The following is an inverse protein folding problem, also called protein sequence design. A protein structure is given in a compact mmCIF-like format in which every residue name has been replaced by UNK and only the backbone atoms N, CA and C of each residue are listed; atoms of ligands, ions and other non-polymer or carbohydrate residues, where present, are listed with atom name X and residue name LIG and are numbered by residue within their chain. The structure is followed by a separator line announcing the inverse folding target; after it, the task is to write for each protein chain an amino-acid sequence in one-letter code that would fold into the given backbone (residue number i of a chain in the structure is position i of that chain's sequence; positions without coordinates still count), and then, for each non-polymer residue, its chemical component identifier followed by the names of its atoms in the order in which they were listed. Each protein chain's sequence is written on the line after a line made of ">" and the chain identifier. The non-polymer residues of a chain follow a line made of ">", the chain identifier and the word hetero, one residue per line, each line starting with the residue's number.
data_IF_466505173687
#
_entry.id   IF_466505173687
#
_cell.length_a   1.000
_cell.length_b   1.000
_cell.length_c   1.000
_cell.angle_alpha   90.00
_cell.angle_beta   90.00
_cell.angle_gamma   90.00
#
_symmetry.space_group_name_H-M   'P 1'
#
loop_
_entity.id
_entity.type
_entity.pdbx_description
1 polymer ?
#
# COMPACT_ATOMS: atom_id res chain seq x y z
N UNK A 1 13.12 -13.19 6.71
CA UNK A 1 13.92 -14.20 6.04
C UNK A 1 13.22 -14.91 4.94
N UNK A 2 13.39 -15.43 3.59
CA UNK A 2 11.95 -15.85 2.84
C UNK A 2 13.03 -16.38 1.88
N UNK A 3 12.51 -18.20 2.04
CA UNK A 3 13.48 -18.79 0.94
C UNK A 3 14.80 -19.12 1.37
N UNK A 4 15.80 -18.25 0.04
CA UNK A 4 17.25 -18.32 0.25
C UNK A 4 17.70 -17.14 0.59
N UNK A 5 16.62 -16.32 0.55
CA UNK A 5 16.58 -14.35 0.39
C UNK A 5 16.53 -14.36 2.35
N UNK A 6 17.96 -13.62 2.95
CA UNK A 6 18.14 -12.97 3.93
C UNK A 6 18.29 -11.26 4.27
N UNK A 7 17.41 -10.67 5.23
CA UNK A 7 17.43 -9.14 4.90
C UNK A 7 17.93 -8.68 6.41
N UNK A 8 19.02 -8.29 6.40
CA UNK A 8 19.64 -7.69 7.69
C UNK A 8 19.24 -6.32 7.88
N UNK A 9 19.10 -5.53 8.68
CA UNK A 9 18.67 -4.40 9.65
C UNK A 9 19.63 -4.01 10.34
N UNK A 10 20.43 -3.43 9.97
CA UNK A 10 21.49 -2.60 10.85
C UNK A 10 21.08 -1.06 11.36
N UNK A 11 21.13 -0.52 12.42
CA UNK A 11 20.97 0.59 12.88
C UNK A 11 22.00 1.27 13.24
N UNK A 12 22.25 2.37 12.27
CA UNK A 12 23.72 2.97 12.89
C UNK A 12 22.93 4.90 13.08
N UNK A 13 23.60 5.92 13.59
CA UNK A 13 23.82 7.55 13.61
C UNK A 13 24.38 7.67 12.11
N UNK A 14 25.57 7.17 12.05
CA UNK A 14 26.25 7.56 10.80
C UNK A 14 26.59 6.57 9.98
N UNK A 15 27.48 6.54 8.51
CA UNK A 15 27.82 5.64 8.17
C UNK A 15 29.13 4.57 8.31
N UNK A 16 29.91 6.01 9.23
CA UNK A 16 31.00 5.18 10.11
C UNK A 16 30.44 4.37 11.25
N UNK A 17 29.30 4.71 11.72
CA UNK A 17 29.26 3.25 12.60
C UNK A 17 28.42 2.19 12.29
N UNK A 18 27.67 2.49 11.29
CA UNK A 18 26.82 1.20 11.02
C UNK A 18 26.97 0.34 9.98
N UNK A 19 29.06 0.89 9.13
CA UNK A 19 28.52 0.02 8.03
C UNK A 19 29.87 -0.98 8.69
N UNK A 20 30.69 -0.60 9.62
CA UNK A 20 31.80 -1.86 10.37
C UNK A 20 30.78 -2.53 10.77
N UNK A 21 29.67 -2.06 11.88
CA UNK A 21 29.10 -3.23 12.22
C UNK A 21 28.21 -4.30 11.86
N UNK A 22 27.59 -3.59 10.26
CA UNK A 22 27.23 -4.54 9.33
C UNK A 22 28.34 -5.29 8.72
N UNK A 23 29.32 -5.14 8.30
CA UNK A 23 30.62 -5.75 8.02
C UNK A 23 30.91 -6.99 9.18
N UNK A 24 30.75 -6.84 10.21
CA UNK A 24 31.42 -7.26 11.61
C UNK A 24 30.33 -8.61 11.33
N UNK A 25 29.18 -8.32 11.34
CA UNK A 25 27.57 -9.10 11.17
C UNK A 25 27.54 -10.41 10.08
N UNK A 26 28.09 -10.02 8.72
CA UNK A 26 28.31 -10.09 7.69
C UNK A 26 29.31 -11.51 7.42
N UNK A 27 30.62 -10.83 7.98
CA UNK A 27 31.55 -12.22 8.60
C UNK A 27 30.94 -13.01 9.32
N UNK A 28 31.06 -12.81 10.71
CA UNK A 28 30.12 -13.74 11.18
C UNK A 28 28.63 -14.77 10.54
N UNK A 29 27.67 -14.25 9.55
CA UNK A 29 27.26 -14.85 8.98
C UNK A 29 27.88 -15.78 7.62
N UNK A 30 28.85 -14.87 6.91
CA UNK A 30 29.84 -15.96 6.09
C UNK A 30 30.52 -17.11 6.68
N UNK A 31 30.83 -16.86 7.58
CA UNK A 31 31.87 -17.86 8.39
C UNK A 31 30.91 -19.32 8.72
N UNK A 32 29.77 -19.11 9.51
CA UNK A 32 28.13 -20.06 9.91
C UNK A 32 27.71 -20.23 8.50
N UNK A 33 27.79 -19.39 7.59
CA UNK A 33 27.18 -20.21 6.15
C UNK A 33 28.33 -21.50 5.87
N UNK A 34 29.33 -21.21 5.30
CA UNK A 34 30.28 -21.81 5.22
C UNK A 34 30.53 -22.98 5.63
N UNK A 35 30.72 -22.64 7.36
CA UNK A 35 30.34 -24.27 8.23
C UNK A 35 29.24 -25.29 7.96
N UNK A 36 27.98 -24.51 7.32
CA UNK A 36 27.32 -25.44 7.09
C UNK A 36 26.97 -25.53 5.56
N UNK A 37 27.67 -25.28 5.29
CA UNK A 37 28.07 -25.78 3.54
C UNK A 37 26.98 -25.11 2.69
N UNK A 38 26.66 -23.69 2.91
CA UNK A 38 26.05 -22.85 2.28
C UNK A 38 26.79 -21.42 1.88
N UNK A 39 26.54 -21.44 0.27
CA UNK A 39 27.12 -20.54 -0.48
C UNK A 39 26.11 -19.03 -0.30
N UNK A 40 27.09 -17.79 0.28
CA UNK A 40 26.48 -16.96 -0.68
C UNK A 40 26.94 -16.33 -1.37
N UNK A 41 25.89 -15.52 -1.74
CA UNK A 41 26.18 -15.23 -4.02
C UNK A 41 25.96 -13.62 -4.09
N UNK A 42 27.32 -13.05 -3.73
CA UNK A 42 27.29 -11.87 -3.68
C UNK A 42 26.39 -10.77 -4.47
N UNK A 43 26.77 -11.49 -5.72
CA UNK A 43 25.69 -10.92 -6.85
C UNK A 43 24.73 -10.36 -6.78
N UNK A 44 23.71 -11.18 -6.01
CA UNK A 44 22.77 -11.09 -5.86
C UNK A 44 22.17 -10.03 -4.49
N UNK A 45 23.47 -9.88 -3.88
CA UNK A 45 23.22 -9.34 -2.70
C UNK A 45 23.09 -7.74 -2.53
N UNK A 46 22.16 -7.02 -2.26
CA UNK A 46 21.74 -5.62 -2.24
C UNK A 46 21.87 -5.06 -0.79
N UNK A 47 22.30 -3.92 -0.64
CA UNK A 47 22.33 -3.03 0.37
C UNK A 47 21.48 -1.65 0.10
N UNK A 48 20.97 -1.34 1.08
CA UNK A 48 20.36 0.06 1.07
C UNK A 48 20.72 1.01 2.29
N UNK A 49 20.95 2.24 1.94
CA UNK A 49 21.17 3.43 3.10
C UNK A 49 19.80 4.08 3.17
N UNK A 50 19.03 3.81 4.54
CA UNK A 50 17.95 4.49 4.38
C UNK A 50 17.83 5.70 5.44
N UNK A 51 17.33 6.87 5.41
CA UNK A 51 17.82 8.19 5.75
C UNK A 51 16.52 8.94 6.36
N UNK A 52 15.82 9.19 7.28
CA UNK A 52 15.18 10.53 7.62
C UNK A 52 15.78 11.51 7.51
N UNK A 53 16.85 11.89 7.28
CA UNK A 53 17.50 12.89 7.22
C UNK A 53 16.96 14.12 5.83
N UNK A 54 17.08 15.40 6.00
CA UNK A 54 16.60 15.96 4.22
C UNK A 54 18.08 17.15 4.43
N UNK A 55 19.11 16.30 4.78
CA UNK A 55 20.27 16.54 4.74
C UNK A 55 21.36 15.36 3.96
N UNK A 56 20.75 15.44 2.63
CA UNK A 56 21.51 14.76 1.81
C UNK A 56 22.92 14.26 1.39
N UNK A 57 23.78 15.27 2.18
CA UNK A 57 25.32 15.34 1.18
C UNK A 57 25.83 14.59 2.37
N UNK A 58 25.80 14.50 3.31
CA UNK A 58 26.23 13.84 4.58
C UNK A 58 25.74 12.17 4.28
N UNK A 59 25.10 11.81 3.25
CA UNK A 59 24.57 10.56 3.02
C UNK A 59 25.23 9.91 1.79
N UNK A 60 26.11 10.91 1.34
CA UNK A 60 26.92 10.43 0.53
C UNK A 60 28.22 10.28 0.38
N UNK A 61 29.00 8.89 0.30
CA UNK A 61 30.27 8.44 0.24
C UNK A 61 30.74 8.30 -1.07
N UNK A 62 30.81 10.03 -1.43
CA UNK A 62 31.79 10.10 -2.77
C UNK A 62 33.43 9.14 -2.79
N UNK A 63 33.75 9.21 -1.68
CA UNK A 63 35.08 8.68 -1.50
C UNK A 63 35.47 7.53 -1.36
N UNK A 64 33.90 6.61 -0.65
CA UNK A 64 34.10 5.29 -0.86
C UNK A 64 34.81 4.56 0.45
N UNK A 65 34.16 5.59 1.24
CA UNK A 65 35.52 5.06 2.60
C UNK A 65 34.96 3.89 3.30
N UNK A 66 33.45 3.55 3.34
CA UNK A 66 33.54 2.25 3.82
C UNK A 66 32.55 1.15 3.22
N UNK A 67 33.45 0.60 2.67
CA UNK A 67 33.25 -0.57 1.56
C UNK A 67 32.34 -1.58 2.47
N UNK A 68 31.06 -1.85 2.31
CA UNK A 68 30.05 -2.92 2.58
C UNK A 68 30.66 -4.50 2.15
N UNK A 69 30.98 -5.50 2.74
CA UNK A 69 32.01 -6.53 2.12
C UNK A 69 31.46 -7.60 2.60
N UNK A 70 30.92 -8.69 1.59
CA UNK A 70 30.59 -10.02 2.15
C UNK A 70 30.84 -11.30 1.07
N UNK A 71 31.33 -12.01 1.37
CA UNK A 71 32.45 -13.56 1.38
C UNK A 71 33.32 -12.85 0.03
N UNK A 72 34.41 -11.62 0.77
CA UNK A 72 35.47 -10.84 -0.19
C UNK A 72 34.96 -10.32 -1.33
N UNK A 73 33.60 -9.90 -1.66
CA UNK A 73 33.10 -8.82 -3.05
C UNK A 73 32.43 -8.00 -1.97
N UNK A 74 32.77 -6.32 -2.54
CA UNK A 74 32.21 -5.47 -2.18
C UNK A 74 30.62 -5.11 -3.06
N UNK A 75 29.72 -4.72 -1.65
CA UNK A 75 28.29 -4.65 -2.38
C UNK A 75 27.63 -3.32 -2.10
N UNK A 76 27.27 -2.81 -3.12
CA UNK A 76 27.19 -1.68 -4.13
C UNK A 76 25.92 -0.78 -2.78
N UNK A 77 26.09 -0.11 -2.11
CA UNK A 77 25.03 0.45 -0.99
C UNK A 77 24.35 2.00 -1.79
N UNK A 78 22.72 1.49 -2.06
CA UNK A 78 22.38 2.23 -2.58
C UNK A 78 21.87 3.30 -1.97
N UNK A 79 21.92 4.65 -1.89
CA UNK A 79 21.76 5.87 -1.12
C UNK A 79 20.59 6.89 -2.18
N UNK A 80 20.65 8.17 -1.36
CA UNK A 80 19.61 8.98 -2.27
C UNK A 80 19.82 9.24 -3.25
N UNK A 81 19.23 9.39 -4.11
CA UNK A 81 18.65 9.59 -5.72
C UNK A 81 20.20 8.78 -6.66
N UNK A 82 20.56 7.47 -6.22
CA UNK A 82 20.59 6.29 -6.47
C UNK A 82 19.20 5.84 -8.29
N UNK A 83 20.15 6.11 -9.32
CA UNK A 83 19.16 5.55 -10.40
C UNK A 83 18.81 3.90 -10.23
N UNK A 84 19.12 3.25 -9.48
CA UNK A 84 17.81 1.83 -8.86
C UNK A 84 17.89 1.77 -7.63
N UNK A 85 16.59 0.91 -7.10
CA UNK A 85 16.31 1.37 -5.93
C UNK A 85 16.36 -0.48 -5.64
N UNK A 86 17.03 -0.95 -4.78
CA UNK A 86 17.14 -2.19 -3.90
C UNK A 86 15.58 -2.77 -3.80
N UNK A 87 15.58 -4.33 -4.15
CA UNK A 87 14.33 -5.05 -3.76
C UNK A 87 14.19 -5.63 -3.20
N UNK A 88 12.43 -5.81 -2.59
CA UNK A 88 12.75 -6.62 -1.83
C UNK A 88 11.54 -7.74 -1.77
N UNK A 89 11.77 -8.91 -1.98
CA UNK A 89 10.15 -9.63 -2.60
C UNK A 89 9.64 -8.78 -3.95
N UNK A 90 10.09 -8.16 -4.54
CA UNK A 90 10.01 -7.66 -5.94
C UNK A 90 8.96 -5.85 -5.40
N UNK A 91 9.15 -5.90 -4.43
CA UNK A 91 8.86 -4.37 -3.97
C UNK A 91 9.86 -3.63 -3.75
N UNK A 92 9.58 -1.90 -4.72
CA UNK A 92 10.71 -1.57 -4.33
C UNK A 92 11.31 -0.80 -2.83
N UNK A 93 12.25 -0.42 -1.99
CA UNK A 93 12.66 0.20 -1.27
C UNK A 93 13.28 1.35 -1.28
N UNK A 94 12.35 2.62 -1.46
CA UNK A 94 13.01 3.77 -1.69
C UNK A 94 13.67 4.51 -0.58
N UNK A 95 14.77 4.83 -0.73
CA UNK A 95 15.86 5.30 0.54
C UNK A 95 15.34 5.88 1.45
N UNK A 96 13.73 6.88 1.44
CA UNK A 96 13.45 7.51 2.17
C UNK A 96 11.94 6.16 3.07
N UNK A 97 12.16 5.21 2.75
CA UNK A 97 11.19 4.24 2.82
C UNK A 97 9.56 4.75 3.02
N UNK A 98 9.39 5.86 1.66
CA UNK A 98 7.90 5.77 1.79
C UNK A 98 7.40 5.36 1.01
N UNK A 99 7.57 4.27 0.38
CA UNK A 99 7.37 3.50 -0.85
C UNK A 99 5.98 3.74 -1.93
N UNK A 100 5.92 5.16 -2.24
CA UNK A 100 5.93 6.07 -3.38
C UNK A 100 5.46 5.56 -4.41
N UNK A 101 7.20 4.78 -4.65
CA UNK A 101 7.38 4.14 -5.89
C UNK A 101 6.61 2.97 -6.18
N UNK A 102 6.59 1.90 -5.31
CA UNK A 102 6.17 0.74 -5.36
C UNK A 102 4.55 1.03 -5.48
N UNK A 103 3.77 1.40 -4.43
CA UNK A 103 2.44 2.07 -4.33
C UNK A 103 2.36 2.75 -6.30
N UNK A 104 2.84 3.34 -6.91
CA UNK A 104 2.61 3.91 -7.67
C UNK A 104 2.78 2.58 -9.23
N UNK A 105 4.07 2.09 -9.31
CA UNK A 105 3.64 0.75 -9.62
C UNK A 105 2.49 -0.37 -9.89
N UNK A 106 2.26 -0.37 -8.29
CA UNK A 106 1.12 -1.11 -8.48
C UNK A 106 -0.23 -0.29 -8.88
N UNK A 107 -0.09 0.95 -8.66
CA UNK A 107 -1.83 1.53 -9.49
C UNK A 107 -1.47 1.16 -11.16
N UNK A 108 -0.01 0.98 -11.54
CA UNK A 108 0.19 1.32 -13.07
C UNK A 108 0.23 -0.32 -13.23
N UNK A 109 0.17 -1.24 -12.75
CA UNK A 109 0.27 -2.61 -13.07
C UNK A 109 -1.36 -2.92 -12.79
N UNK A 110 -2.02 -2.62 -11.52
CA UNK A 110 -3.56 -2.64 -11.42
C UNK A 110 -4.01 -2.04 -12.79
N UNK A 111 -3.94 -0.81 -13.29
CA UNK A 111 -4.52 -0.50 -14.45
C UNK A 111 -4.47 -1.01 -15.59
N UNK A 112 -3.58 -1.51 -15.91
CA UNK A 112 -2.99 -2.80 -17.03
C UNK A 112 -4.28 -3.69 -16.86
N UNK A 113 -4.00 -4.05 -15.68
CA UNK A 113 -5.69 -5.26 -15.57
C UNK A 113 -6.68 -4.73 -15.51
N UNK A 114 -6.81 -3.36 -14.91
CA UNK A 114 -8.32 -2.69 -15.46
C UNK A 114 -8.47 -2.81 -16.48
N UNK A 115 -7.80 -2.82 -17.55
CA UNK A 115 -8.11 -2.66 -19.10
C UNK A 115 -8.65 -4.05 -19.63
N UNK A 116 -7.92 -5.21 -19.13
CA UNK A 116 -8.22 -6.36 -19.83
C UNK A 116 -9.34 -6.56 -18.99
N UNK A 117 -9.52 -6.38 -17.84
CA UNK A 117 -10.95 -6.51 -17.05
C UNK A 117 -12.12 -6.11 -17.81
N UNK A 118 -11.92 -4.80 -18.20
CA UNK A 118 -13.10 -3.98 -19.02
C UNK A 118 -13.26 -4.96 -20.32
N UNK A 119 -12.11 -5.56 -20.37
CA UNK A 119 -12.70 -5.98 -22.28
C UNK A 119 -13.45 -7.84 -21.78
N UNK A 120 -13.18 -8.27 -20.76
CA UNK A 120 -14.40 -9.27 -20.30
C UNK A 120 -15.33 -9.07 -19.86
N UNK A 121 -15.46 -7.87 -18.81
CA UNK A 121 -16.69 -7.01 -18.91
C UNK A 121 -17.74 -6.85 -19.33
N UNK A 122 -18.17 -7.61 -20.38
CA UNK A 122 -18.87 -7.02 -21.59
C UNK A 122 -20.40 -7.24 -20.80
N UNK A 123 -21.09 -6.00 -21.40
CA UNK A 123 -22.67 -5.93 -20.43
C UNK A 123 -23.80 -7.43 -21.29
N UNK A 124 -23.52 -7.88 -22.23
CA UNK A 124 -24.49 -8.59 -22.95
C UNK A 124 -23.62 -10.08 -22.96
N UNK A 125 -22.66 -10.22 -23.05
CA UNK A 125 -21.53 -11.74 -23.07
C UNK A 125 -20.75 -12.04 -22.16
N UNK A 126 -20.65 -11.00 -21.43
CA UNK A 126 -19.85 -11.28 -19.82
C UNK A 126 -19.88 -12.37 -18.82
N UNK A 127 -19.05 -12.46 -17.97
CA UNK A 127 -19.59 -13.20 -17.15
C UNK A 127 -20.41 -12.94 -16.29
N UNK A 128 -21.05 -13.25 -15.36
CA UNK A 128 -22.01 -13.20 -14.06
C UNK A 128 -21.62 -11.60 -13.62
N UNK A 129 -22.07 -10.90 -12.53
CA UNK A 129 -21.41 -10.23 -11.95
C UNK A 129 -21.22 -10.90 -10.82
N UNK A 130 -21.35 -11.79 -10.12
CA UNK A 130 -20.44 -12.32 -9.00
C UNK A 130 -19.39 -12.97 -9.45
N UNK A 131 -19.24 -14.16 -10.50
CA UNK A 131 -17.73 -14.38 -11.10
C UNK A 131 -17.20 -13.25 -11.81
N UNK A 132 -17.74 -12.26 -11.99
CA UNK A 132 -16.23 -11.11 -12.19
C UNK A 132 -16.17 -10.76 -11.45
N UNK A 133 -16.63 -10.61 -9.90
CA UNK A 133 -16.73 -9.99 -9.02
C UNK A 133 -15.06 -10.85 -8.20
N UNK A 134 -15.09 -12.54 -8.32
CA UNK A 134 -14.36 -13.26 -7.86
C UNK A 134 -13.10 -12.79 -9.21
N UNK A 135 -13.16 -12.46 -10.38
CA UNK A 135 -12.47 -12.79 -11.13
C UNK A 135 -11.47 -11.24 -11.03
N UNK A 136 -12.30 -9.83 -10.47
CA UNK A 136 -11.57 -8.59 -10.14
C UNK A 136 -11.00 -8.86 -8.85
N UNK A 137 -11.65 -9.44 -7.90
CA UNK A 137 -10.68 -9.82 -6.64
C UNK A 137 -9.58 -10.41 -6.70
N UNK A 138 -9.48 -11.77 -7.22
CA UNK A 138 -8.66 -12.38 -7.28
C UNK A 138 -7.23 -12.25 -8.70
N UNK A 139 -7.83 -11.23 -9.27
CA UNK A 139 -6.79 -11.32 -10.45
C UNK A 139 -6.70 -9.54 -10.25
N UNK A 140 -7.55 -8.70 -10.66
CA UNK A 140 -7.49 -7.58 -10.13
C UNK A 140 -6.87 -6.51 -8.82
N UNK A 141 -7.53 -6.75 -7.71
CA UNK A 141 -7.33 -6.51 -6.75
C UNK A 141 -5.97 -6.61 -5.88
N UNK A 142 -5.70 -8.05 -6.08
CA UNK A 142 -4.90 -9.04 -5.77
C UNK A 142 -3.52 -8.83 -5.82
N UNK A 143 -3.16 -7.80 -7.34
CA UNK A 143 -1.66 -6.83 -7.55
C UNK A 143 -1.84 -5.36 -7.08
N UNK A 144 -3.04 -5.09 -6.72
CA UNK A 144 -3.20 -3.84 -5.47
C UNK A 144 -2.62 -3.91 -4.13
N UNK A 145 -3.37 -5.25 -4.07
CA UNK A 145 -3.28 -5.46 -2.20
C UNK A 145 -1.91 -5.79 -1.97
N UNK A 146 -1.21 -6.44 -3.12
CA UNK A 146 0.23 -6.80 -2.96
C UNK A 146 1.06 -5.68 -1.90
N UNK A 147 1.85 -6.10 -0.88
CA UNK A 147 2.25 -5.22 -0.14
C UNK A 147 1.49 -4.04 0.46
N UNK A 148 0.36 -3.92 0.24
CA UNK A 148 -0.71 -2.86 0.21
C UNK A 148 -0.90 -2.38 1.80
N UNK A 149 -0.58 -3.13 3.26
CA UNK A 149 -0.20 -2.70 4.54
C UNK A 149 0.75 -1.93 4.51
N UNK A 150 1.76 -3.05 4.16
CA UNK A 150 3.48 -1.66 4.44
C UNK A 150 3.41 -0.61 3.72
N UNK A 151 2.90 -0.28 2.21
CA UNK A 151 2.41 0.96 1.91
C UNK A 151 1.39 2.03 2.35
N UNK A 152 0.52 1.16 2.92
CA UNK A 152 -0.34 2.10 3.39
C UNK A 152 0.04 2.93 4.98
N UNK A 153 1.11 2.67 5.41
CA UNK A 153 1.36 2.95 7.07
C UNK A 153 2.46 3.76 6.66
N UNK A 154 3.03 3.71 5.39
CA UNK A 154 4.55 4.88 5.22
C UNK A 154 4.26 5.81 4.21
N UNK A 155 3.39 5.21 3.04
CA UNK A 155 3.32 6.29 2.22
C UNK A 155 2.36 7.38 2.26
N UNK A 156 2.92 8.23 1.23
CA UNK A 156 1.82 9.96 1.39
C UNK A 156 0.46 9.88 1.51
N UNK A 157 -0.21 10.44 1.42
CA UNK A 157 -1.71 10.63 1.23
C UNK A 157 -1.99 10.78 -0.10
N UNK A 158 -1.31 11.35 -1.28
CA UNK A 158 -1.31 11.59 -2.81
C UNK A 158 -1.31 9.93 -2.91
N UNK A 159 -0.35 9.56 -2.78
CA UNK A 159 0.15 8.03 -2.90
C UNK A 159 -1.14 7.02 -2.75
N UNK A 160 -1.26 6.65 -1.23
CA UNK A 160 -2.68 6.32 -0.57
C UNK A 160 -3.85 6.74 -1.51
N UNK A 161 -4.24 7.82 -2.02
CA UNK A 161 -5.76 8.41 -2.57
C UNK A 161 -5.12 7.70 -4.27
N UNK A 162 -4.38 7.46 -4.75
CA UNK A 162 -4.44 7.32 -6.09
C UNK A 162 -4.71 5.58 -6.29
N UNK A 163 -4.45 4.97 -4.97
CA UNK A 163 -4.64 3.44 -4.63
C UNK A 163 -5.93 3.45 -4.55
N UNK A 164 -6.51 4.26 -3.67
CA UNK A 164 -8.00 3.95 -3.20
C UNK A 164 -9.20 4.31 -4.42
N UNK A 165 -8.36 5.53 -5.45
CA UNK A 165 -8.85 5.52 -7.01
C UNK A 165 -8.76 4.27 -7.71
N UNK A 166 -7.65 3.79 -7.51
CA UNK A 166 -7.25 2.54 -8.62
C UNK A 166 -8.51 1.48 -8.10
N UNK A 167 -8.44 1.35 -6.94
CA UNK A 167 -9.33 0.08 -6.48
C UNK A 167 -11.16 0.36 -6.51
N UNK A 168 -11.34 1.65 -6.47
CA UNK A 168 -12.26 2.03 -7.01
C UNK A 168 -12.90 1.76 -8.28
N UNK A 169 -11.82 2.17 -9.18
CA UNK A 169 -11.93 1.80 -10.50
C UNK A 169 -12.12 0.18 -10.64
N UNK A 170 -11.78 -0.91 -10.18
CA UNK A 170 -11.98 -2.16 -9.68
C UNK A 170 -13.61 -2.55 -9.75
N UNK A 171 -13.71 -1.87 -8.27
CA UNK A 171 -15.29 -1.83 -8.00
C UNK A 171 -16.32 -1.37 -9.05
N UNK A 172 -15.95 -0.18 -9.60
CA UNK A 172 -16.71 -0.04 -10.71
C UNK A 172 -16.91 -0.96 -12.07
N UNK A 173 -16.36 -1.39 -12.39
CA UNK A 173 -16.00 -2.94 -12.92
C UNK A 173 -17.19 -3.61 -12.76
N UNK A 174 -17.57 -3.90 -11.61
CA UNK A 174 -17.98 -5.35 -11.15
C UNK A 174 -19.37 -4.89 -10.93
N UNK A 175 -19.70 -2.95 -10.40
CA UNK A 175 -21.24 -2.59 -10.38
C UNK A 175 -21.61 -2.08 -11.73
N UNK A 176 -21.07 -1.96 -13.00
CA UNK A 176 -21.56 -1.54 -14.54
C UNK A 176 -21.23 -0.12 -14.33
N UNK A 177 -20.73 0.95 -13.24
CA UNK A 177 -21.16 2.02 -12.95
C UNK A 177 -20.26 2.73 -13.95
N UNK A 178 -21.09 3.79 -14.71
CA UNK A 178 -19.98 4.67 -15.36
C UNK A 178 -19.01 5.34 -15.06
N UNK A 179 -17.93 6.02 -15.35
CA UNK A 179 -16.91 6.41 -15.07
C UNK A 179 -17.69 8.04 -15.17
N UNK A 180 -17.42 8.74 -13.70
CA UNK A 180 -17.97 10.33 -13.71
C UNK A 180 -17.44 11.46 -14.90
N UNK A 181 -16.64 10.76 -15.21
CA UNK A 181 -15.89 11.69 -16.74
C UNK A 181 -16.75 11.22 -17.97
N UNK A 182 -17.47 10.37 -18.07
CA UNK A 182 -18.51 10.28 -19.51
C UNK A 182 -19.67 10.94 -18.97
N UNK A 183 -19.82 12.02 -19.52
CA UNK A 183 -20.87 12.80 -19.54
C UNK A 183 -21.67 12.98 -20.85
N UNK A 184 -22.22 11.46 -20.58
CA UNK A 184 -23.15 11.71 -21.76
C UNK A 184 -24.23 11.01 -21.79
N UNK A 185 -25.33 12.17 -21.85
CA UNK A 185 -27.28 11.72 -21.12
C UNK A 185 -27.67 10.67 -21.55
N UNK A 186 -27.33 10.38 -22.98
CA UNK A 186 -27.67 9.18 -23.31
C UNK A 186 -27.56 7.49 -22.87
N UNK A 187 -26.59 7.35 -22.15
CA UNK A 187 -25.59 6.55 -21.38
C UNK A 187 -26.85 6.08 -19.71
N UNK A 188 -26.62 7.59 -19.32
CA UNK A 188 -27.20 7.15 -18.03
C UNK A 188 -28.69 7.08 -17.43
N UNK A 189 -29.34 7.39 -19.12
CA UNK A 189 -30.61 6.99 -18.96
C UNK A 189 -31.42 5.22 -19.04
N UNK A 190 -30.21 4.76 -19.97
CA UNK A 190 -29.86 3.18 -19.68
C UNK A 190 -29.72 2.40 -18.79
N UNK A 191 -29.14 3.04 -17.74
CA UNK A 191 -27.91 2.64 -16.72
C UNK A 191 -29.63 2.84 -15.73
N UNK A 192 -30.00 3.99 -15.42
CA UNK A 192 -30.55 4.13 -14.70
C UNK A 192 -32.23 3.33 -14.64
N UNK A 193 -32.36 3.31 -15.79
CA UNK A 193 -33.65 2.09 -16.35
C UNK A 193 -33.32 0.83 -15.41
N UNK A 194 -32.30 0.38 -15.54
CA UNK A 194 -32.56 -1.11 -14.61
C UNK A 194 -32.17 -1.07 -13.08
N UNK A 195 -31.57 -0.13 -12.62
CA UNK A 195 -31.54 0.06 -11.22
C UNK A 195 -32.63 0.42 -10.40
N UNK A 196 -33.78 0.63 -11.19
CA UNK A 196 -34.89 0.90 -10.56
C UNK A 196 -35.83 -0.25 -10.60
N UNK A 197 -35.45 -1.43 -11.53
CA UNK A 197 -36.42 -2.58 -11.42
C UNK A 197 -35.23 -3.65 -10.70
N UNK A 198 -34.46 -3.63 -9.97
CA UNK A 198 -33.92 -3.75 -8.52
C UNK A 198 -34.42 -3.35 -7.36
N UNK A 199 -34.53 -1.95 -7.24
CA UNK A 199 -35.17 -0.93 -6.33
C UNK A 199 -36.91 -1.81 -5.36
N UNK A 200 -37.32 -2.78 -6.42
CA UNK A 200 -38.48 -3.59 -5.40
C UNK A 200 -38.21 -4.63 -5.83
N UNK A 201 -36.87 -5.37 -4.99
CA UNK A 201 -36.80 -6.88 -4.55
C UNK A 201 -36.13 -7.23 -3.31
N UNK A 202 -36.69 -7.60 -2.14
CA UNK A 202 -36.26 -7.95 -0.65
C UNK A 202 -35.17 -7.84 -0.47
N UNK A 203 -35.72 -6.90 1.21
CA UNK A 203 -34.68 -7.07 1.99
C UNK A 203 -33.90 -8.46 2.59
N UNK A 204 -32.29 -8.19 2.46
CA UNK A 204 -31.90 -9.95 2.52
C UNK A 204 -31.14 -8.89 3.62
N UNK A 205 -30.77 -9.73 4.81
CA UNK A 205 -29.74 -9.63 6.34
C UNK A 205 -28.46 -10.51 6.36
N UNK A 206 -27.85 -10.15 5.01
CA UNK A 206 -26.55 -10.89 5.06
C UNK A 206 -25.11 -9.79 4.82
N UNK A 207 -25.21 -8.68 5.67
CA UNK A 207 -24.23 -8.32 5.62
C UNK A 207 -23.21 -8.25 7.09
N UNK A 208 -23.54 -9.09 7.59
CA UNK A 208 -22.73 -10.04 8.74
C UNK A 208 -22.09 -10.84 9.23
N UNK A 209 -20.70 -11.09 8.36
CA UNK A 209 -19.58 -12.04 8.80
C UNK A 209 -18.50 -12.24 7.60
N UNK A 210 -17.80 -10.70 7.87
CA UNK A 210 -15.78 -10.74 7.59
C UNK A 210 -15.27 -9.20 8.26
N UNK A 211 -15.50 -9.33 9.54
CA UNK A 211 -14.20 -8.77 9.87
C UNK A 211 -13.13 -9.10 9.30
N UNK A 212 -12.05 -8.19 9.78
CA UNK A 212 -11.82 -6.90 9.49
C UNK A 212 -10.95 -6.12 8.65
N UNK A 213 -11.21 -5.35 8.00
CA UNK A 213 -10.06 -4.03 7.43
C UNK A 213 -10.98 -3.28 7.24
N UNK A 214 -11.47 -2.33 8.04
CA UNK A 214 -12.28 -1.17 8.20
C UNK A 214 -11.72 0.02 7.64
N UNK A 215 -12.01 0.73 6.44
CA UNK A 215 -11.48 1.53 5.76
C UNK A 215 -12.44 2.53 6.51
N UNK A 216 -11.92 3.46 7.78
CA UNK A 216 -12.99 4.27 8.37
C UNK A 216 -12.91 5.51 7.41
N UNK A 217 -13.61 6.02 6.02
CA UNK A 217 -13.09 7.48 5.42
C UNK A 217 -13.32 8.65 6.50
N UNK A 218 -12.47 9.26 5.90
CA UNK A 218 -12.28 10.49 6.81
C UNK A 218 -13.56 11.53 5.93
N UNK A 219 -14.33 11.89 6.54
CA UNK A 219 -15.50 13.06 6.42
C UNK A 219 -14.84 14.28 6.09
N UNK A 220 -15.81 15.07 4.79
CA UNK A 220 -15.11 16.13 4.48
C UNK A 220 -15.64 17.24 5.40
N UNK A 221 -15.03 18.37 6.04
CA UNK A 221 -15.33 19.17 7.31
C UNK A 221 -16.28 20.58 6.35
N UNK A 222 -17.24 20.36 5.37
CA UNK A 222 -17.15 21.86 4.72
C UNK A 222 -18.93 21.40 4.52
N UNK A 223 -19.91 21.60 5.71
CA UNK A 223 -21.09 22.32 5.78
C UNK A 223 -21.21 22.26 7.14
N UNK A 224 -21.00 22.98 7.91
CA UNK A 224 -21.59 23.79 9.25
C UNK A 224 -21.81 24.99 9.19
N UNK A 225 -22.95 25.89 8.21
CA UNK A 225 -23.64 26.49 8.71
C UNK A 225 -24.86 26.65 8.47
N UNK A 226 -25.91 26.66 9.39
CA UNK A 226 -27.03 26.92 10.10
C UNK A 226 -27.81 26.56 11.35
N UNK A 227 -27.15 27.45 12.15
CA UNK A 227 -27.91 26.93 14.07
C UNK A 227 -29.22 27.63 13.59
N UNK A 228 -30.28 26.99 13.91
CA UNK A 228 -30.99 27.26 14.70
C UNK A 228 -31.77 26.94 15.90
N UNK A 229 -31.59 27.34 17.31
CA UNK A 229 -31.76 26.83 18.49
C UNK A 229 -33.08 26.63 18.75
N UNK A 230 -33.95 25.34 18.57
CA UNK A 230 -35.35 25.56 19.87
C UNK A 230 -35.04 24.36 20.62
N UNK A 231 -35.18 25.17 22.00
CA UNK A 231 -35.42 24.37 23.43
C UNK A 231 -36.27 23.21 23.60
N UNK A 232 -35.79 22.60 24.59
CA UNK A 232 -35.94 21.70 25.72
C UNK A 232 -34.74 22.22 26.95
N UNK A 233 -35.63 22.44 27.65
CA UNK A 233 -35.34 22.07 29.37
C UNK A 233 -35.81 20.70 29.70
N UNK A 234 -34.65 20.37 30.78
CA UNK A 234 -35.15 19.67 31.82
C UNK A 234 -33.86 19.21 32.52
N UNK A 235 -34.35 19.81 34.38
CA UNK A 235 -33.86 19.74 35.08
C UNK A 235 -33.24 18.44 35.40
N UNK A 236 -31.58 18.14 36.30
CA UNK A 236 -31.68 17.50 37.55
C UNK A 236 -30.92 18.12 38.46
N UNK A 237 -31.43 18.09 39.63
CA UNK A 237 -30.96 18.31 40.97
C UNK A 237 -30.22 17.48 40.96
N UNK A 238 -28.78 17.86 41.30
CA UNK A 238 -27.65 17.35 42.57
C UNK A 238 -27.85 16.85 43.77
N UNK A 239 -27.45 16.50 44.55
CA UNK A 239 -27.12 15.83 45.52
C UNK A 239 -26.26 15.36 45.89
N UNK A 240 -24.80 15.77 46.82
CA UNK A 240 -24.01 14.73 47.46
C UNK A 240 -24.28 13.88 48.38
N UNK A 241 -24.05 12.95 48.81
CA UNK A 241 -23.00 12.48 50.09
C UNK A 241 -22.85 10.85 50.26
N UNK A 242 -21.20 11.64 50.70
CA UNK A 242 -20.38 10.35 51.18
C UNK A 242 -20.62 10.42 52.87
N UNK A 243 -20.23 9.74 53.69
CA UNK A 243 -19.32 9.47 54.38
C UNK A 243 -18.88 7.23 54.35
N UNK A 244 -17.51 7.01 54.60
CA UNK A 244 -16.83 6.43 55.75
C UNK A 244 -16.82 4.60 54.79
#
# INVERSE_FOLDING_TARGET
>A
MYADDLSIIVKGQSREDAIPTANMVLEKLHAWSQENGLAINPSKCEAAWFTFSTHTESDYDREGKWPLVVAGCQIPVMTMGASRTTKLLGMDLDPRLTLNVAASKQCAATSQRISQLRCIAHKEAGPSPHDLRTFVIGYGASKLRYGSELIWAVATDSAKNEMQKTYATLARIVSGVPSTVTRNPHCWRLTCRRSTSFACAHGSPYLRTHAHVRWTGCGDPRLSRRLAPVSASRHYLGTSYMPS
#
